data_IF_569473066230
#
_entry.id   IF_569473066230
#
_cell.length_a   1.000
_cell.length_b   1.000
_cell.length_c   1.000
_cell.angle_alpha   90.00
_cell.angle_beta   90.00
_cell.angle_gamma   90.00
#
_symmetry.space_group_name_H-M   'P 1'
#
loop_
_entity.id
_entity.type
_entity.pdbx_description
1 polymer ?
#
# COMPACT_ATOMS: atom_id res chain seq x y z
N UNK A 1 69.59 18.55 4.58
CA UNK A 1 67.86 17.84 3.82
C UNK A 1 67.23 17.46 5.17
N UNK A 2 66.83 18.27 5.72
CA UNK A 2 65.38 18.69 5.49
C UNK A 2 64.56 17.22 5.37
N UNK A 3 63.66 16.80 6.78
CA UNK A 3 61.88 17.08 6.66
C UNK A 3 61.19 15.83 6.16
N UNK A 4 60.20 15.45 6.78
CA UNK A 4 59.86 16.12 7.45
C UNK A 4 58.54 15.11 7.93
N UNK A 5 57.84 15.35 9.68
CA UNK A 5 56.66 14.79 10.10
C UNK A 5 55.92 13.90 9.61
N UNK A 6 55.31 12.78 10.45
CA UNK A 6 53.84 11.90 9.75
C UNK A 6 52.96 12.41 11.26
N UNK A 7 52.06 13.17 10.98
CA UNK A 7 51.13 13.80 11.85
C UNK A 7 49.78 13.72 11.49
N UNK A 8 49.14 12.36 12.29
CA UNK A 8 47.37 12.73 12.41
C UNK A 8 47.06 11.10 11.47
N UNK A 9 47.11 10.13 12.51
CA UNK A 9 46.06 9.37 12.33
C UNK A 9 44.66 10.36 12.45
N UNK A 10 43.87 10.67 11.84
CA UNK A 10 42.91 11.52 11.01
C UNK A 10 42.02 10.69 11.34
N UNK A 11 41.53 10.06 12.32
CA UNK A 11 39.86 9.09 12.63
C UNK A 11 38.94 10.08 11.88
N UNK A 12 38.26 9.58 10.85
CA UNK A 12 36.95 10.08 10.18
C UNK A 12 36.00 9.99 10.55
N UNK A 13 35.49 10.55 12.05
CA UNK A 13 34.52 10.64 12.50
C UNK A 13 32.86 11.37 11.64
N UNK A 14 33.00 11.62 10.64
CA UNK A 14 32.11 12.66 9.65
C UNK A 14 31.00 10.87 8.99
N UNK A 15 31.84 9.87 8.87
CA UNK A 15 30.78 8.72 8.28
C UNK A 15 29.53 8.31 8.53
N UNK A 16 29.77 8.59 9.91
CA UNK A 16 28.12 8.04 10.76
C UNK A 16 27.28 8.55 11.42
N UNK A 17 27.12 9.65 11.31
CA UNK A 17 25.93 11.08 11.22
C UNK A 17 25.13 10.41 10.12
N UNK A 18 25.40 10.45 8.31
CA UNK A 18 25.00 10.15 7.28
C UNK A 18 23.86 9.32 7.26
N UNK A 19 24.63 8.04 7.66
CA UNK A 19 23.66 6.47 7.48
C UNK A 19 22.95 6.67 8.62
N UNK A 20 22.76 7.20 9.78
CA UNK A 20 21.55 7.40 10.89
C UNK A 20 20.43 8.30 10.23
N UNK A 21 20.58 9.48 9.36
CA UNK A 21 19.94 10.54 9.31
C UNK A 21 19.07 9.74 7.57
N UNK A 22 19.88 9.29 7.10
CA UNK A 22 19.54 8.47 5.78
C UNK A 22 18.56 7.35 6.09
N UNK A 23 18.70 6.59 7.42
CA UNK A 23 17.94 5.58 8.08
C UNK A 23 16.71 6.24 8.40
N UNK A 24 16.60 7.46 9.30
CA UNK A 24 15.52 7.62 9.65
C UNK A 24 14.63 8.38 8.83
N UNK A 25 15.42 8.96 7.70
CA UNK A 25 14.32 9.45 6.34
C UNK A 25 13.64 8.19 5.55
N UNK A 26 14.40 7.33 5.38
CA UNK A 26 14.17 6.08 4.75
C UNK A 26 12.45 5.20 5.60
N UNK A 27 12.70 5.26 7.08
CA UNK A 27 11.58 4.37 7.86
C UNK A 27 10.43 5.31 7.47
N UNK A 28 10.41 6.70 7.44
CA UNK A 28 9.47 7.56 7.30
C UNK A 28 8.72 7.41 6.61
N UNK A 29 9.52 7.26 5.26
CA UNK A 29 8.83 7.49 4.20
C UNK A 29 8.32 6.02 3.97
N UNK A 30 8.69 4.63 4.68
CA UNK A 30 8.22 3.34 4.68
C UNK A 30 6.69 3.87 5.46
N UNK A 31 6.58 4.53 6.78
CA UNK A 31 5.73 4.52 7.41
C UNK A 31 4.41 5.20 7.09
N UNK A 32 4.68 6.23 5.86
CA UNK A 32 3.98 7.10 5.21
C UNK A 32 2.85 5.88 4.10
N UNK A 33 3.90 5.13 3.19
CA UNK A 33 2.88 4.27 2.51
C UNK A 33 2.32 3.10 3.35
N UNK A 34 3.06 2.84 4.03
CA UNK A 34 1.83 1.85 5.02
C UNK A 34 0.94 2.45 6.09
N UNK A 35 0.99 3.89 6.30
CA UNK A 35 -0.17 4.54 6.41
C UNK A 35 -0.96 5.06 4.96
N UNK A 36 -0.78 4.84 3.65
CA UNK A 36 -1.97 5.02 2.88
C UNK A 36 -2.22 4.26 2.18
N UNK A 37 -1.47 2.73 2.97
CA UNK A 37 -1.80 1.37 2.52
C UNK A 37 -3.16 1.26 3.49
N UNK A 38 -3.07 1.28 5.09
CA UNK A 38 -3.98 1.43 5.34
C UNK A 38 -5.66 2.16 5.62
N UNK A 39 -5.22 3.44 4.64
CA UNK A 39 -6.76 4.20 4.43
C UNK A 39 -7.21 3.00 2.88
N UNK A 40 -6.44 2.59 2.24
CA UNK A 40 -6.85 2.17 1.03
C UNK A 40 -7.81 0.90 1.32
N UNK A 41 -7.15 0.24 2.40
CA UNK A 41 -7.81 -1.21 3.52
C UNK A 41 -9.10 -0.65 3.97
N UNK A 42 -9.04 0.53 4.33
CA UNK A 42 -10.30 0.92 4.87
C UNK A 42 -11.36 1.38 3.90
N UNK A 43 -10.62 2.23 3.18
CA UNK A 43 -11.40 2.06 1.46
C UNK A 43 -12.76 1.06 1.22
N UNK A 44 -12.22 -0.20 1.28
CA UNK A 44 -12.42 -1.75 0.28
C UNK A 44 -13.12 -2.07 1.42
N UNK A 45 -13.31 -1.91 2.78
CA UNK A 45 -13.92 -2.58 4.08
C UNK A 45 -15.20 -1.78 3.78
N UNK A 46 -15.11 -0.22 3.64
CA UNK A 46 -16.51 0.57 3.45
C UNK A 46 -17.54 0.24 2.22
N UNK A 47 -16.23 0.28 1.20
CA UNK A 47 -17.01 -0.32 0.06
C UNK A 47 -17.74 -1.97 0.10
N UNK A 48 -17.48 -3.29 0.71
CA UNK A 48 -18.10 -4.20 1.05
C UNK A 48 -19.18 -3.91 1.69
N UNK A 49 -19.33 -3.16 2.44
CA UNK A 49 -20.30 -2.68 4.08
C UNK A 49 -21.41 -2.26 2.91
N UNK A 50 -20.69 -1.30 2.23
CA UNK A 50 -21.89 -0.37 1.39
C UNK A 50 -22.27 -1.67 0.24
N UNK A 51 -21.74 -1.80 -0.34
CA UNK A 51 -22.33 -3.55 -1.06
C UNK A 51 -23.38 -4.15 -0.69
N UNK A 52 -22.68 -4.87 0.94
CA UNK A 52 -23.56 -5.89 1.30
C UNK A 52 -25.08 -5.37 2.04
N UNK A 53 -24.94 -3.85 2.44
CA UNK A 53 -26.37 -3.44 3.05
C UNK A 53 -27.14 -2.47 1.60
N UNK A 54 -26.73 -2.89 0.51
CA UNK A 54 -27.38 -2.09 -1.27
C UNK A 54 -28.10 -3.30 -1.26
N UNK A 55 -27.49 -4.75 -1.84
CA UNK A 55 -27.42 -6.09 -1.68
C UNK A 55 -28.95 -6.23 -0.32
N UNK A 56 -28.86 -6.12 0.91
CA UNK A 56 -30.18 -6.33 1.75
C UNK A 56 -31.28 -5.55 1.21
N UNK A 57 -30.48 -4.11 0.76
CA UNK A 57 -31.92 -3.30 0.51
C UNK A 57 -32.70 -2.99 -0.84
N UNK A 58 -32.09 -3.91 -1.78
CA UNK A 58 -32.61 -4.44 -2.95
C UNK A 58 -33.28 -5.86 -3.23
N UNK A 59 -32.91 -6.84 -1.94
CA UNK A 59 -33.91 -7.87 -1.63
C UNK A 59 -35.38 -7.53 -0.86
N UNK A 60 -35.31 -6.57 -0.28
CA UNK A 60 -36.28 -5.94 0.20
C UNK A 60 -37.28 -4.93 -0.65
N UNK A 61 -36.75 -4.29 -1.29
CA UNK A 61 -37.22 -3.34 -2.24
C UNK A 61 -37.46 -3.58 -3.80
N UNK A 62 -36.92 -4.77 -4.15
CA UNK A 62 -36.48 -5.06 -5.44
C UNK A 62 -35.92 -4.07 -6.57
N UNK A 63 -35.33 -2.99 -6.14
CA UNK A 63 -34.78 -1.68 -6.77
C UNK A 63 -33.91 -2.45 -7.85
N UNK A 64 -34.14 -2.74 -8.66
CA UNK A 64 -32.66 -3.75 -9.74
C UNK A 64 -31.84 -2.08 -10.04
N UNK A 65 -32.65 -1.31 -10.51
CA UNK A 65 -31.72 -0.09 -11.21
C UNK A 65 -31.33 0.63 -10.12
N UNK A 66 -31.53 0.92 -8.78
CA UNK A 66 -30.79 1.52 -7.77
C UNK A 66 -29.38 0.74 -7.64
N UNK A 67 -29.94 -0.62 -7.12
CA UNK A 67 -28.63 -1.58 -7.06
C UNK A 67 -27.58 -1.91 -8.36
N UNK A 68 -27.83 -1.74 -9.48
CA UNK A 68 -26.85 -1.88 -10.20
C UNK A 68 -25.90 -0.79 -10.35
N UNK A 69 -26.70 0.26 -10.27
CA UNK A 69 -25.84 1.87 -9.88
C UNK A 69 -24.46 1.66 -8.97
N UNK A 70 -25.26 1.26 -8.07
CA UNK A 70 -23.99 0.96 -6.59
C UNK A 70 -23.01 0.01 -6.82
N UNK A 71 -23.69 -1.35 -7.79
CA UNK A 71 -22.61 -2.06 -7.96
C UNK A 71 -21.18 -1.91 -9.12
N UNK A 72 -21.71 -1.13 -10.27
CA UNK A 72 -20.69 0.36 -11.18
C UNK A 72 -20.06 1.08 -10.21
N UNK A 73 -20.60 1.89 -9.14
CA UNK A 73 -19.82 2.65 -8.13
C UNK A 73 -18.74 1.61 -7.69
N UNK A 74 -19.29 0.58 -6.52
CA UNK A 74 -18.27 -0.18 -5.78
C UNK A 74 -17.13 -0.79 -6.86
N UNK A 75 -18.04 -1.57 -8.12
CA UNK A 75 -16.45 -1.84 -8.98
C UNK A 75 -15.33 -0.69 -9.29
N UNK A 76 -15.57 0.57 -9.62
CA UNK A 76 -14.68 1.91 -9.88
C UNK A 76 -13.73 1.73 -8.39
N UNK A 77 -14.84 1.70 -7.38
CA UNK A 77 -13.95 2.24 -6.27
C UNK A 77 -13.13 1.00 -5.82
N UNK A 78 -13.31 -0.28 -5.93
CA UNK A 78 -12.73 -1.21 -5.99
C UNK A 78 -11.05 -1.50 -7.19
N UNK A 79 -11.37 -0.96 -8.36
CA UNK A 79 -10.24 -0.94 -9.29
C UNK A 79 -9.23 0.21 -8.87
N UNK A 80 -10.16 1.31 -8.41
CA UNK A 80 -8.92 2.49 -7.91
C UNK A 80 -8.26 1.78 -6.79
N UNK A 81 -9.13 1.19 -5.72
CA UNK A 81 -7.80 0.79 -4.89
C UNK A 81 -6.54 -0.39 -5.38
N UNK A 82 -6.96 -1.16 -6.11
CA UNK A 82 -6.17 -2.28 -6.53
C UNK A 82 -5.20 -1.31 -7.27
N UNK A 83 -5.16 -0.54 -8.12
CA UNK A 83 -4.36 0.04 -8.73
C UNK A 83 -3.32 0.90 -8.17
N UNK A 84 -4.13 1.48 -6.65
CA UNK A 84 -3.15 2.33 -5.49
C UNK A 84 -1.94 1.27 -4.66
N UNK A 85 -2.50 0.19 -4.72
CA UNK A 85 -1.51 -1.18 -3.80
C UNK A 85 -0.97 -1.44 -5.16
N UNK A 86 -0.88 -1.46 -6.46
CA UNK A 86 0.50 -1.86 -7.28
C UNK A 86 0.92 -1.23 -7.61
N UNK A 87 0.61 0.24 -7.59
CA UNK A 87 1.80 1.39 -7.60
C UNK A 87 2.71 1.11 -5.88
N UNK A 88 1.89 1.00 -4.99
CA UNK A 88 2.98 1.02 -3.56
C UNK A 88 3.84 -0.19 -4.02
N UNK A 89 2.75 -1.39 -4.27
CA UNK A 89 4.21 -2.49 -4.43
C UNK A 89 5.43 -2.66 -5.34
N UNK A 90 4.84 -1.90 -6.44
CA UNK A 90 6.16 -1.23 -7.31
C UNK A 90 7.21 -0.38 -6.56
N UNK A 91 6.61 0.72 -5.76
CA UNK A 91 7.88 1.56 -4.90
C UNK A 91 8.32 0.59 -4.16
N UNK A 92 7.60 -0.09 -3.35
CA UNK A 92 8.26 -1.02 -2.63
C UNK A 92 9.60 -1.96 -2.77
N UNK A 93 9.49 -2.32 -4.37
CA UNK A 93 10.36 -2.92 -4.76
C UNK A 93 11.22 -2.21 -5.59
N UNK A 94 11.36 -0.83 -5.39
CA UNK A 94 11.85 0.09 -5.60
C UNK A 94 13.66 0.37 -5.32
N UNK A 95 14.57 0.69 -6.23
CA UNK A 95 15.61 0.85 -5.57
C UNK A 95 15.82 1.72 -4.16
N UNK A 96 15.10 3.19 -4.08
CA UNK A 96 14.74 3.85 -2.96
C UNK A 96 14.06 3.18 -1.67
N UNK A 97 13.39 2.47 -1.58
CA UNK A 97 12.60 1.47 -0.48
C UNK A 97 13.39 0.16 -0.33
N UNK A 98 13.22 -0.94 -1.65
CA UNK A 98 14.23 -2.37 -1.40
C UNK A 98 13.93 -3.39 -0.02
N UNK A 99 11.87 -2.77 0.18
CA UNK A 99 11.63 -3.79 0.86
C UNK A 99 10.51 -4.79 0.05
N UNK A 100 11.02 -5.69 -0.14
CA UNK A 100 10.85 -6.71 -1.48
C UNK A 100 9.76 -7.74 -0.21
N UNK A 101 10.06 -7.69 0.78
CA UNK A 101 9.18 -8.54 1.98
C UNK A 101 7.42 -7.71 2.04
N UNK A 102 7.38 -6.24 2.04
CA UNK A 102 6.44 -5.27 1.88
C UNK A 102 5.91 -5.79 0.28
N UNK A 103 6.37 -5.75 -0.28
CA UNK A 103 5.55 -5.79 -1.68
C UNK A 103 4.87 -7.42 -1.87
N UNK A 104 5.78 -8.03 -0.90
CA UNK A 104 5.16 -9.59 -1.35
C UNK A 104 3.79 -9.96 -0.17
N UNK A 105 3.57 -9.14 0.50
CA UNK A 105 2.56 -8.95 1.62
C UNK A 105 1.57 -8.23 0.78
N UNK A 106 2.40 -7.00 0.21
CA UNK A 106 0.97 -6.14 -0.86
C UNK A 106 0.51 -6.91 -2.18
N UNK A 107 1.50 -7.85 -2.18
CA UNK A 107 0.81 -9.26 -3.48
C UNK A 107 -0.31 -10.14 -3.26
N UNK A 108 0.19 -10.51 -1.76
CA UNK A 108 -0.91 -11.72 -1.16
C UNK A 108 -2.03 -11.04 -0.87
N UNK A 109 -1.97 -9.81 -0.40
CA UNK A 109 -3.40 -9.16 0.20
C UNK A 109 -4.07 -8.76 -1.36
N UNK A 110 -3.49 -8.56 -2.37
CA UNK A 110 -3.85 -8.05 -3.80
C UNK A 110 -4.91 -9.37 -3.99
N UNK A 111 -4.49 -10.42 -3.89
CA UNK A 111 -4.53 -12.00 -4.72
C UNK A 111 -5.47 -12.40 -3.72
N UNK A 112 -5.57 -12.47 -2.18
CA UNK A 112 -6.58 -12.36 -1.28
C UNK A 112 -7.71 -11.98 -1.74
N UNK A 113 -7.93 -10.84 -2.16
CA UNK A 113 -9.20 -9.69 -2.99
C UNK A 113 -9.23 -9.65 -4.01
N UNK A 114 -8.64 -10.38 -4.94
CA UNK A 114 -9.23 -10.78 -6.20
C UNK A 114 -10.26 -11.99 -5.45
N UNK A 115 -9.76 -13.39 -4.94
CA UNK A 115 -10.76 -14.29 -4.26
C UNK A 115 -11.70 -13.71 -4.11
N UNK A 116 -11.43 -12.88 -2.70
CA UNK A 116 -12.98 -12.10 -2.56
C UNK A 116 -13.76 -11.59 -3.91
N UNK A 117 -13.85 -11.04 -4.54
CA UNK A 117 -14.26 -10.25 -5.49
C UNK A 117 -15.12 -11.62 -6.41
N UNK A 118 -14.19 -12.51 -6.45
CA UNK A 118 -14.72 -14.11 -7.40
C UNK A 118 -15.41 -14.29 -6.71
N UNK A 119 -16.23 -14.52 -5.29
CA UNK A 119 -16.86 -15.28 -4.40
C UNK A 119 -18.24 -14.28 -4.29
N UNK A 120 -17.76 -13.08 -4.16
CA UNK A 120 -18.96 -11.91 -4.62
C UNK A 120 -19.85 -11.94 -5.26
N UNK A 121 -19.41 -11.99 -7.01
CA UNK A 121 -19.46 -12.45 -8.38
C UNK A 121 -20.74 -13.76 -8.64
N UNK A 122 -20.74 -14.88 -7.45
CA UNK A 122 -20.46 -16.37 -7.77
C UNK A 122 -22.39 -16.34 -6.84
N UNK A 123 -22.12 -15.43 -5.68
CA UNK A 123 -23.18 -15.28 -5.47
C UNK A 123 -24.41 -13.94 -5.79
N UNK A 124 -24.23 -13.91 -6.73
CA UNK A 124 -25.05 -12.28 -7.67
C UNK A 124 -25.61 -13.28 -8.52
#
# INVERSE_FOLDING_TARGET
>A
MEEDFDFGKKVSINDTMDAAEQNASNSTKILLLLRSFLGIQQRRAEAYSKLKRGFSDYMASGGELAYQKLCSEITIEFNDCSKKVLEMESLFQSPDYQRLDLAQILRAVQDQEKQKLHLVCVFG
#
